data_IF_044298083028
#
_entry.id   IF_044298083028
#
_cell.length_a   1.000
_cell.length_b   1.000
_cell.length_c   1.000
_cell.angle_alpha   90.00
_cell.angle_beta   90.00
_cell.angle_gamma   90.00
#
_symmetry.space_group_name_H-M   'P 1'
#
loop_
_entity.id
_entity.type
_entity.pdbx_description
1 polymer ?
#
# COMPACT_ATOMS: atom_id res chain seq x y z
N UNK A 1 18.00 -4.10 -4.19
CA UNK A 1 17.67 -2.45 -3.24
C UNK A 1 16.78 -2.14 -2.68
N UNK A 2 15.06 -3.12 -2.42
CA UNK A 2 14.05 -3.44 -1.81
C UNK A 2 14.27 -3.21 -0.43
N UNK A 3 15.11 -4.46 0.20
CA UNK A 3 15.16 -5.01 1.31
C UNK A 3 16.86 -3.67 1.92
N UNK A 4 17.49 -3.15 1.11
CA UNK A 4 18.36 -2.44 1.81
C UNK A 4 17.54 -1.17 2.06
N UNK A 5 16.66 -0.43 1.05
CA UNK A 5 16.03 0.77 1.39
C UNK A 5 14.86 0.41 2.58
N UNK A 6 14.04 -1.01 2.94
CA UNK A 6 13.51 -1.03 4.28
C UNK A 6 14.65 -1.23 5.33
N UNK A 7 15.42 -1.72 5.74
CA UNK A 7 16.61 -1.93 6.22
C UNK A 7 17.00 -0.36 7.19
N UNK A 8 17.33 0.47 5.95
CA UNK A 8 17.25 1.57 6.25
C UNK A 8 16.19 2.75 7.06
N UNK A 9 15.22 2.46 6.20
CA UNK A 9 13.67 3.12 6.55
C UNK A 9 13.64 2.72 8.26
N UNK A 10 13.83 1.05 9.22
CA UNK A 10 13.82 1.24 10.31
C UNK A 10 14.41 1.39 11.40
N UNK A 11 15.61 1.85 10.28
CA UNK A 11 17.26 2.38 11.13
C UNK A 11 16.96 4.13 11.34
N UNK A 12 16.22 4.41 10.59
CA UNK A 12 16.13 6.46 10.74
C UNK A 12 15.39 6.93 11.58
N UNK A 13 15.63 7.70 12.37
CA UNK A 13 15.03 8.29 13.64
C UNK A 13 14.73 9.91 13.35
N UNK A 14 14.88 10.21 11.97
CA UNK A 14 13.91 11.35 11.23
C UNK A 14 12.79 10.95 10.67
N UNK A 15 11.51 11.17 11.53
CA UNK A 15 10.17 10.73 10.57
C UNK A 15 9.76 11.44 9.08
N UNK A 16 10.71 12.73 8.62
CA UNK A 16 10.49 13.63 7.15
C UNK A 16 11.75 12.35 6.72
N UNK A 17 12.67 12.08 6.94
CA UNK A 17 13.62 11.12 6.06
C UNK A 17 12.56 9.62 6.29
N UNK A 18 12.58 9.07 6.96
CA UNK A 18 11.36 8.04 7.12
C UNK A 18 9.87 7.88 6.10
N UNK A 19 9.60 9.30 5.74
CA UNK A 19 8.80 9.50 4.82
C UNK A 19 8.93 9.62 3.53
N UNK A 20 10.19 10.23 3.60
CA UNK A 20 10.67 10.15 2.14
C UNK A 20 11.29 8.67 1.78
N UNK A 21 11.71 7.90 2.04
CA UNK A 21 12.50 6.51 2.46
C UNK A 21 11.40 5.73 2.07
N UNK A 22 9.86 5.98 2.60
CA UNK A 22 9.06 4.95 2.38
C UNK A 22 8.72 5.04 0.93
N UNK A 23 8.01 6.76 0.46
CA UNK A 23 8.23 6.95 -1.08
C UNK A 23 8.83 6.64 -2.00
N UNK A 24 10.23 6.76 -1.73
CA UNK A 24 11.15 5.78 -2.43
C UNK A 24 11.31 4.27 -2.43
N UNK A 25 10.97 3.99 -1.62
CA UNK A 25 10.83 2.24 -1.60
C UNK A 25 9.33 1.98 -2.43
N UNK A 26 8.46 2.69 -2.89
CA UNK A 26 7.14 2.92 -3.21
C UNK A 26 7.47 2.66 -4.67
N UNK A 27 8.55 3.59 -5.27
CA UNK A 27 8.91 3.74 -6.64
C UNK A 27 9.69 3.01 -6.98
N UNK A 28 10.64 2.32 -6.04
CA UNK A 28 11.64 1.49 -6.53
C UNK A 28 10.55 0.18 -6.29
N UNK A 29 9.78 -0.67 -5.75
CA UNK A 29 8.77 -1.24 -6.09
C UNK A 29 7.54 -1.12 -7.23
N UNK A 30 7.60 0.10 -7.68
CA UNK A 30 6.22 0.30 -9.32
C UNK A 30 7.67 -0.30 -10.09
N UNK A 31 9.06 0.26 -9.89
CA UNK A 31 10.25 -0.02 -10.98
C UNK A 31 9.76 -1.82 -11.23
N UNK A 32 9.83 -2.32 -10.20
CA UNK A 32 9.59 -3.73 -9.97
C UNK A 32 8.59 -4.08 -10.50
N UNK A 33 7.87 -3.69 -10.60
CA UNK A 33 6.60 -4.59 -11.07
C UNK A 33 6.24 -3.74 -12.33
N UNK A 34 6.96 -3.37 -13.30
CA UNK A 34 7.26 -2.71 -14.28
C UNK A 34 7.92 -3.92 -14.74
N UNK A 35 9.29 -4.46 -14.19
CA UNK A 35 10.20 -5.03 -14.57
C UNK A 35 9.51 -6.49 -14.60
N UNK A 36 8.77 -6.61 -13.98
CA UNK A 36 8.07 -7.99 -14.16
C UNK A 36 6.49 -7.57 -14.73
N UNK A 37 6.56 -6.60 -16.09
CA UNK A 37 5.92 -6.92 -17.09
C UNK A 37 4.49 -6.37 -16.28
N UNK A 38 3.66 -5.82 -15.06
CA UNK A 38 2.79 -5.64 -14.24
C UNK A 38 2.36 -3.95 -14.57
N UNK A 39 2.38 -3.74 -15.52
CA UNK A 39 2.62 -2.16 -15.60
C UNK A 39 1.37 -1.83 -15.11
N UNK A 40 0.09 -2.17 -15.11
CA UNK A 40 -1.12 -1.49 -14.35
C UNK A 40 -0.83 -1.34 -12.76
N UNK A 41 -0.03 -2.50 -11.78
CA UNK A 41 0.42 -2.90 -10.95
C UNK A 41 1.12 -1.16 -10.52
N UNK A 42 2.76 -1.35 -11.35
CA UNK A 42 3.13 0.02 -11.18
C UNK A 42 2.52 0.84 -10.99
N UNK A 43 1.55 1.41 -11.76
CA UNK A 43 1.16 2.66 -11.89
C UNK A 43 0.05 2.49 -10.64
N UNK A 44 -0.91 2.14 -10.11
CA UNK A 44 -1.24 2.12 -8.76
C UNK A 44 -0.44 2.44 -7.58
N UNK A 45 0.80 1.60 -7.53
CA UNK A 45 1.78 1.89 -6.80
C UNK A 45 2.65 2.96 -6.74
N UNK A 46 3.02 3.56 -8.21
CA UNK A 46 3.58 4.28 -8.14
C UNK A 46 2.31 5.98 -7.71
N UNK A 47 1.11 5.90 -8.04
CA UNK A 47 -0.04 6.71 -7.59
C UNK A 47 0.08 6.76 -5.83
N UNK A 48 -0.46 5.46 -5.59
CA UNK A 48 -0.92 5.77 -4.17
C UNK A 48 0.21 5.34 -3.23
N UNK A 49 1.08 4.48 -3.34
CA UNK A 49 2.50 4.01 -2.63
C UNK A 49 3.26 5.27 -2.22
N UNK A 50 3.60 5.78 -3.68
CA UNK A 50 4.87 6.72 -3.89
C UNK A 50 3.89 8.22 -3.67
N UNK A 51 2.82 8.72 -4.18
CA UNK A 51 2.05 9.92 -4.22
C UNK A 51 1.43 10.05 -3.39
N UNK A 52 0.49 9.80 -2.88
CA UNK A 52 -0.21 9.94 -2.41
C UNK A 52 -0.56 9.70 -0.52
N UNK A 53 0.37 8.60 -0.43
CA UNK A 53 0.34 7.82 1.28
C UNK A 53 1.73 9.02 1.62
N UNK A 54 2.39 9.25 0.70
CA UNK A 54 3.86 10.13 1.09
C UNK A 54 3.25 12.00 1.29
N UNK A 55 2.24 12.38 0.88
CA UNK A 55 1.65 13.73 0.89
C UNK A 55 0.73 13.59 1.99
N UNK A 56 0.00 12.28 2.30
CA UNK A 56 -0.93 12.26 3.52
C UNK A 56 0.46 11.76 4.86
N UNK A 57 1.78 11.31 4.84
CA UNK A 57 2.36 11.18 5.82
C UNK A 57 3.04 12.84 6.49
N UNK A 58 3.58 13.42 5.01
CA UNK A 58 3.83 14.88 5.51
C UNK A 58 2.95 15.79 6.14
N UNK A 59 2.54 15.78 5.29
CA UNK A 59 0.76 16.34 6.23
C UNK A 59 0.75 16.00 7.39
N UNK A 60 0.78 14.82 7.91
CA UNK A 60 0.52 14.31 9.08
C UNK A 60 1.51 14.46 10.14
N UNK A 61 2.77 14.93 9.65
CA UNK A 61 3.93 15.43 10.39
C UNK A 61 4.38 16.60 10.23
N UNK A 62 3.56 17.36 9.34
CA UNK A 62 3.46 18.96 9.42
C UNK A 62 2.44 19.00 10.67
N UNK A 63 1.57 18.28 11.17
CA UNK A 63 0.88 18.53 12.73
C UNK A 63 1.18 17.91 13.80
N UNK A 64 2.35 17.01 13.72
CA UNK A 64 2.71 16.19 15.02
C UNK A 64 4.74 16.21 15.07
N UNK A 65 4.89 17.00 14.26
CA UNK A 65 6.47 17.23 13.94
C UNK A 65 7.33 15.96 13.61
N UNK A 66 8.63 16.18 13.46
CA UNK A 66 9.54 15.29 12.47
C UNK A 66 10.40 14.44 13.83
N UNK A 67 10.15 14.75 14.65
CA UNK A 67 11.46 13.69 15.78
C UNK A 67 10.22 12.69 16.58
N UNK A 68 11.42 11.16 16.60
CA UNK A 68 10.61 10.19 16.85
C UNK A 68 10.87 10.48 18.59
N UNK A 69 10.02 10.13 19.45
CA UNK A 69 9.79 9.75 20.74
C UNK A 69 11.08 8.27 20.97
N UNK A 70 11.92 9.02 22.04
CA UNK A 70 12.82 8.29 22.26
C UNK A 70 12.59 7.06 23.27
N UNK A 71 12.54 5.80 22.63
CA UNK A 71 12.36 4.52 23.15
C UNK A 71 13.04 4.12 23.95
N UNK A 72 12.75 3.97 25.27
CA UNK A 72 14.43 3.62 26.30
C UNK A 72 14.74 1.77 26.25
N UNK A 73 13.87 1.55 25.86
CA UNK A 73 14.22 -0.39 25.71
C UNK A 73 13.38 -0.75 24.37
N UNK A 74 14.69 -1.98 23.93
CA UNK A 74 14.21 -2.48 23.22
C UNK A 74 12.81 -4.07 22.99
N UNK A 75 11.91 -3.68 22.07
CA UNK A 75 10.70 -4.28 22.78
C UNK A 75 11.27 -5.74 21.99
N UNK A 76 11.65 -6.96 22.93
CA UNK A 76 11.83 -8.05 22.32
C UNK A 76 10.56 -9.01 21.80
N UNK A 77 9.22 -8.63 22.71
CA UNK A 77 8.03 -9.05 22.10
C UNK A 77 7.51 -9.20 20.55
N UNK A 78 7.66 -7.50 20.36
CA UNK A 78 7.55 -7.08 19.08
C UNK A 78 8.41 -7.81 17.94
N UNK A 79 9.40 -7.53 18.40
CA UNK A 79 10.31 -8.01 17.10
C UNK A 79 9.99 -9.47 17.19
N UNK A 80 10.14 -10.51 18.00
CA UNK A 80 10.16 -11.58 17.94
C UNK A 80 8.56 -12.01 17.43
N UNK A 81 7.59 -11.29 17.61
CA UNK A 81 6.61 -11.44 16.67
C UNK A 81 6.27 -11.16 14.92
N UNK A 82 7.15 -9.93 14.69
CA UNK A 82 7.33 -9.77 13.26
C UNK A 82 8.15 -10.51 13.04
N UNK A 83 9.22 -10.90 13.78
CA UNK A 83 10.42 -12.33 12.75
C UNK A 83 10.14 -13.48 12.76
N UNK A 84 9.04 -13.65 13.71
CA UNK A 84 8.08 -14.93 13.25
C UNK A 84 7.36 -14.73 12.09
N UNK A 85 6.58 -13.75 12.11
CA UNK A 85 5.77 -14.09 11.11
C UNK A 85 6.30 -13.47 9.64
N UNK A 86 7.83 -12.61 9.49
CA UNK A 86 8.71 -12.89 8.37
C UNK A 86 9.19 -14.08 8.05
N UNK A 87 9.59 -14.91 8.86
CA UNK A 87 9.96 -16.44 8.94
C UNK A 87 9.04 -17.45 7.77
N UNK A 88 7.59 -17.35 8.69
CA UNK A 88 6.46 -17.90 8.15
C UNK A 88 6.25 -17.39 6.22
N UNK A 89 6.13 -16.41 6.90
CA UNK A 89 5.60 -15.52 4.61
C UNK A 89 7.35 -16.28 4.52
N UNK A 90 7.85 -16.21 4.36
CA UNK A 90 9.57 -16.52 3.54
C UNK A 90 8.78 -18.39 3.15
N UNK A 91 8.56 -19.26 4.24
CA UNK A 91 8.56 -20.34 4.60
C UNK A 91 7.18 -20.81 3.54
N UNK A 92 6.56 -19.67 3.41
CA UNK A 92 5.14 -20.17 2.45
C UNK A 92 5.62 -19.71 1.16
N UNK A 93 6.55 -18.73 0.93
CA UNK A 93 6.97 -18.98 -0.64
C UNK A 93 7.99 -19.56 -1.02
N UNK A 94 8.32 -21.00 -0.40
CA UNK A 94 9.43 -22.28 -1.04
C UNK A 94 8.52 -23.28 -1.61
N UNK A 95 6.96 -23.16 -1.36
CA UNK A 95 5.95 -24.06 -2.36
C UNK A 95 5.50 -23.06 -3.13
N UNK A 96 5.97 -21.74 -3.51
CA UNK A 96 5.65 -21.26 -4.75
C UNK A 96 6.26 -21.70 -6.31
N UNK A 97 5.58 -22.20 -7.51
CA UNK A 97 6.61 -22.17 -8.49
C UNK A 97 7.59 -21.47 -8.42
N UNK A 98 9.05 -22.17 -9.33
CA UNK A 98 10.37 -21.41 -10.12
C UNK A 98 9.36 -20.14 -10.51
N UNK A 99 10.47 -18.83 -10.07
CA UNK A 99 9.98 -17.87 -10.88
C UNK A 99 10.44 -18.11 -12.52
N UNK A 100 9.52 -17.73 -13.11
CA UNK A 100 10.02 -17.21 -14.67
C UNK A 100 9.62 -18.57 -15.86
N UNK A 101 9.40 -19.64 -15.16
CA UNK A 101 9.15 -21.25 -15.75
C UNK A 101 8.11 -20.71 -16.80
N UNK A 102 8.40 -21.23 -18.12
CA UNK A 102 7.09 -21.36 -18.72
C UNK A 102 5.68 -22.16 -18.68
N UNK A 103 6.38 -23.32 -18.19
CA UNK A 103 5.23 -24.39 -17.53
C UNK A 103 5.00 -24.25 -16.22
N UNK A 104 5.05 -23.29 -15.78
CA UNK A 104 4.29 -22.98 -14.92
C UNK A 104 2.82 -22.79 -14.46
N UNK A 105 2.09 -23.62 -13.58
CA UNK A 105 0.85 -24.00 -13.55
C UNK A 105 -0.54 -22.45 -14.04
N UNK A 106 -0.06 -21.37 -13.21
CA UNK A 106 -0.53 -19.95 -13.73
C UNK A 106 -0.15 -19.65 -15.49
N UNK A 107 0.55 -20.30 -15.86
CA UNK A 107 0.35 -19.85 -17.51
C UNK A 107 -0.25 -20.99 -18.05
N UNK A 108 -0.67 -21.81 -17.74
CA UNK A 108 -1.01 -22.83 -18.38
C UNK A 108 -2.61 -23.22 -17.67
N UNK A 109 -3.06 -22.48 -17.11
CA UNK A 109 -4.29 -22.36 -16.42
C UNK A 109 -5.33 -21.81 -17.36
N UNK A 110 -6.59 -23.10 -18.04
CA UNK A 110 -7.44 -22.38 -18.28
C UNK A 110 -8.00 -20.96 -18.64
N UNK A 111 -7.93 -20.73 -17.40
CA UNK A 111 -8.51 -19.52 -17.20
C UNK A 111 -8.08 -17.98 -17.43
N UNK A 112 -6.23 -18.56 -17.30
CA UNK A 112 -5.55 -17.24 -17.44
C UNK A 112 -5.59 -17.29 -19.50
N UNK A 113 -5.54 -18.62 -20.03
CA UNK A 113 -5.44 -18.92 -21.05
C UNK A 113 -6.93 -17.81 -21.96
N UNK A 114 -7.99 -18.08 -21.29
CA UNK A 114 -9.29 -17.69 -21.46
C UNK A 114 -9.39 -16.05 -21.68
N UNK A 115 -8.91 -15.51 -20.42
CA UNK A 115 -8.19 -14.34 -20.74
C UNK A 115 -7.49 -13.74 -21.47
N UNK A 116 -6.40 -14.32 -21.72
CA UNK A 116 -5.30 -13.84 -22.68
C UNK A 116 -6.26 -13.90 -24.01
N UNK A 117 -6.81 -14.86 -24.73
CA UNK A 117 -7.26 -14.89 -25.68
C UNK A 117 -9.16 -14.16 -26.42
N UNK A 118 -9.20 -14.32 -25.38
CA UNK A 118 -11.58 -14.10 -25.57
C UNK A 118 -11.63 -13.21 -24.39
N UNK A 119 -10.85 -11.99 -24.11
CA UNK A 119 -11.50 -10.66 -22.89
C UNK A 119 -11.40 -10.00 -24.33
N UNK A 120 -10.70 -9.68 -24.94
CA UNK A 120 -11.15 -8.74 -25.88
C UNK A 120 -12.51 -9.04 -26.76
N UNK A 121 -12.62 -10.14 -27.10
CA UNK A 121 -14.09 -10.51 -27.91
C UNK A 121 -14.55 -10.07 -27.10
N UNK A 122 -14.92 -10.40 -25.80
CA UNK A 122 -16.22 -10.59 -24.62
C UNK A 122 -16.55 -9.35 -23.91
N UNK A 123 -15.44 -8.34 -23.80
CA UNK A 123 -15.34 -7.46 -23.09
C UNK A 123 -14.84 -6.03 -23.78
N UNK A 124 -14.67 -6.39 -25.58
CA UNK A 124 -14.71 -5.26 -26.15
C UNK A 124 -13.11 -4.44 -25.50
N UNK A 125 -12.61 -4.76 -24.39
CA UNK A 125 -11.60 -3.64 -23.63
C UNK A 125 -10.02 -4.32 -24.75
N UNK A 126 -9.15 -3.65 -25.09
CA UNK A 126 -7.84 -4.55 -25.37
C UNK A 126 -6.62 -4.89 -23.69
N UNK A 127 -6.99 -3.94 -22.61
CA UNK A 127 -6.12 -4.48 -21.84
C UNK A 127 -6.63 -5.50 -20.69
N UNK A 128 -6.21 -6.46 -21.13
CA UNK A 128 -6.87 -7.97 -20.10
C UNK A 128 -6.68 -7.40 -18.63
N UNK A 129 -6.03 -6.78 -17.72
CA UNK A 129 -6.20 -6.96 -16.53
C UNK A 129 -7.38 -5.91 -16.23
N UNK A 130 -7.32 -4.59 -17.16
CA UNK A 130 -9.15 -4.14 -16.92
C UNK A 130 -9.75 -5.16 -17.16
N UNK A 131 -9.99 -5.68 -18.09
CA UNK A 131 -11.20 -6.50 -18.74
C UNK A 131 -11.28 -7.82 -17.65
N UNK A 132 -10.03 -7.75 -16.56
CA UNK A 132 -10.40 -8.76 -15.65
C UNK A 132 -11.08 -8.26 -14.57
N UNK A 133 -10.80 -7.13 -14.23
CA UNK A 133 -11.08 -6.58 -12.88
C UNK A 133 -12.06 -5.62 -13.09
N UNK A 134 -12.99 -4.96 -14.25
CA UNK A 134 -14.10 -4.84 -14.63
C UNK A 134 -15.41 -5.15 -14.44
N UNK A 135 -14.87 -6.88 -15.71
CA UNK A 135 -15.57 -7.12 -16.12
C UNK A 135 -15.96 -9.06 -15.47
N UNK A 136 -15.05 -9.32 -15.63
CA UNK A 136 -14.85 -10.57 -14.93
C UNK A 136 -15.08 -10.97 -13.78
N UNK A 137 -13.73 -10.07 -13.31
CA UNK A 137 -14.31 -9.58 -11.51
C UNK A 137 -14.35 -8.88 -11.04
N UNK A 138 -15.69 -8.12 -11.91
CA UNK A 138 -16.34 -6.44 -11.15
C UNK A 138 -16.84 -6.83 -9.77
N UNK A 139 -17.18 -7.68 -9.29
CA UNK A 139 -18.01 -7.72 -8.22
C UNK A 139 -16.60 -8.22 -7.11
N UNK A 140 -15.73 -8.17 -7.40
CA UNK A 140 -14.40 -8.36 -6.18
C UNK A 140 -13.82 -6.20 -6.35
N UNK A 141 -13.65 -5.53 -7.35
CA UNK A 141 -13.33 -4.42 -7.27
C UNK A 141 -15.16 -3.46 -7.00
N UNK A 142 -15.79 -3.89 -7.31
CA UNK A 142 -16.84 -3.40 -6.54
C UNK A 142 -16.81 -3.11 -5.05
N UNK A 143 -16.64 -4.33 -4.34
CA UNK A 143 -16.02 -4.88 -2.98
C UNK A 143 -15.35 -4.04 -2.73
N UNK A 144 -14.18 -3.58 -3.13
CA UNK A 144 -12.84 -2.70 -2.84
C UNK A 144 -13.00 -1.50 -2.82
N UNK A 145 -13.99 -0.79 -4.20
CA UNK A 145 -14.38 0.50 -4.18
C UNK A 145 -15.26 0.72 -2.99
N UNK A 146 -16.16 -0.02 -2.13
CA UNK A 146 -17.22 0.12 -1.24
C UNK A 146 -16.14 0.53 0.12
N UNK A 147 -14.99 -0.33 -0.15
CA UNK A 147 -14.53 -0.34 1.30
C UNK A 147 -13.44 1.27 1.30
N UNK A 148 -13.08 1.16 0.31
CA UNK A 148 -11.97 2.58 0.38
C UNK A 148 -13.29 3.82 0.11
N UNK A 149 -14.25 3.87 -0.26
CA UNK A 149 -15.30 4.83 -0.16
C UNK A 149 -16.00 5.27 1.37
N UNK A 150 -16.17 4.10 1.89
CA UNK A 150 -16.41 4.18 3.32
C UNK A 150 -15.56 4.44 3.94
N UNK A 151 -14.26 3.74 4.25
CA UNK A 151 -12.85 4.34 4.86
C UNK A 151 -12.61 6.19 4.54
N UNK A 152 -12.88 6.60 3.03
CA UNK A 152 -12.84 7.89 2.75
C UNK A 152 -14.01 8.77 3.65
N UNK A 153 -15.10 8.34 3.47
CA UNK A 153 -16.15 8.78 4.73
C UNK A 153 -15.93 8.67 5.83
N UNK A 154 -15.85 7.81 6.85
CA UNK A 154 -14.93 7.62 7.90
C UNK A 154 -14.38 8.61 8.19
N UNK A 155 -13.30 8.97 7.60
CA UNK A 155 -11.81 10.09 7.61
C UNK A 155 -12.78 11.38 7.27
N UNK A 156 -13.28 11.53 6.81
CA UNK A 156 -14.52 13.03 6.49
C UNK A 156 -15.17 13.00 7.31
N UNK A 157 -15.86 12.45 8.14
CA UNK A 157 -16.45 12.28 9.95
C UNK A 157 -15.53 13.00 10.89
N UNK A 158 -14.89 11.78 10.58
CA UNK A 158 -13.52 12.38 12.05
C UNK A 158 -12.98 13.82 11.80
N UNK A 159 -12.91 14.39 10.30
CA UNK A 159 -12.47 15.48 9.98
C UNK A 159 -13.13 16.65 10.40
N UNK A 160 -14.71 16.55 10.01
CA UNK A 160 -15.92 17.37 10.69
C UNK A 160 -16.09 17.67 11.96
N UNK A 161 -16.08 16.52 12.45
CA UNK A 161 -16.34 16.54 14.36
C UNK A 161 -15.39 17.88 14.95
N UNK A 162 -14.17 18.14 14.64
CA UNK A 162 -13.86 19.19 15.20
C UNK A 162 -14.45 20.37 15.51
N UNK A 163 -15.24 20.38 16.20
CA UNK A 163 -15.91 21.59 16.42
C UNK A 163 -14.44 22.46 17.55
N UNK A 164 -14.55 23.44 16.99
CA UNK A 164 -13.51 24.58 17.56
C UNK A 164 -14.13 24.88 19.38
N UNK A 165 -14.18 24.51 20.34
CA UNK A 165 -14.07 24.38 21.31
C UNK A 165 -13.06 25.80 21.70
N UNK A 166 -13.20 26.82 21.70
CA UNK A 166 -12.63 28.41 21.75
C UNK A 166 -13.21 29.40 21.55
N UNK A 167 -14.54 29.61 22.64
CA UNK A 167 -14.64 31.13 22.78
C UNK A 167 -15.46 31.15 23.86
N UNK A 168 -15.55 31.81 25.08
CA UNK A 168 -16.19 31.70 26.14
C UNK A 168 -15.76 31.26 27.48
N UNK A 169 -14.51 32.42 27.84
CA UNK A 169 -14.05 32.53 29.26
C UNK A 169 -13.32 33.85 29.65
N UNK A 170 -13.62 34.91 29.34
CA UNK A 170 -13.23 36.32 30.12
C UNK A 170 -14.25 36.12 31.58
N UNK A 171 -14.05 35.23 32.36
CA UNK A 171 -14.65 35.57 33.45
C UNK A 171 -13.36 37.13 34.17
N UNK A 172 -14.32 38.79 33.60
CA UNK A 172 -13.32 39.37 34.01
C UNK A 172 -14.68 39.68 35.70
N UNK A 173 -13.80 38.89 36.87
CA UNK A 173 -14.14 39.42 38.44
C UNK A 173 -13.58 40.75 38.34
N UNK A 174 -13.60 41.44 39.41
CA UNK A 174 -13.04 42.34 40.12
C UNK A 174 -12.60 44.07 39.74
#
# INVERSE_FOLDING_TARGET
MLAVTALIVVRTQNLFAVAMLTGIYSLLSATFFTLLDAVDVAFTEAAVGAGVSTVLMLGTLSLVGHRQKKQRTVQIVPLLIVTVTGLILMYGTLDIPPFGEADNPIHLHETTVHYLEESSHETGMPNVVTSVLASYRGYDTMGETTVIFTAMVGVLLLMSGRKKDGTGGADDGE
#
